data_IF_129510599007
#
_entry.id   IF_129510599007
#
_cell.length_a   1.000
_cell.length_b   1.000
_cell.length_c   1.000
_cell.angle_alpha   90.00
_cell.angle_beta   90.00
_cell.angle_gamma   90.00
#
_symmetry.space_group_name_H-M   'P 1'
#
loop_
_entity.id
_entity.type
_entity.pdbx_description
1 polymer ?
#
# COMPACT_ATOMS: atom_id res chain seq x y z
N UNK A 1 1.70 9.18 14.93
CA UNK A 1 0.93 8.72 13.30
C UNK A 1 1.41 8.36 12.21
N UNK A 2 1.01 7.61 11.86
CA UNK A 2 1.79 6.37 10.82
C UNK A 2 0.71 6.29 9.09
N UNK A 3 1.97 6.77 8.24
CA UNK A 3 1.65 6.75 7.22
C UNK A 3 1.75 5.08 6.17
N UNK A 4 0.81 4.36 5.71
CA UNK A 4 1.05 3.45 4.69
C UNK A 4 1.11 3.61 3.87
N UNK A 5 1.76 3.05 2.30
CA UNK A 5 2.12 2.89 1.68
C UNK A 5 1.56 1.52 0.21
N UNK A 6 1.37 1.85 0.13
CA UNK A 6 0.82 0.43 -0.88
C UNK A 6 1.29 0.91 -2.51
N UNK A 7 2.44 0.35 -3.31
CA UNK A 7 2.15 0.80 -4.63
C UNK A 7 2.93 -0.48 -5.37
N UNK A 8 3.03 -0.17 -6.79
CA UNK A 8 3.55 -1.18 -7.45
C UNK A 8 5.20 -1.25 -8.05
N UNK A 9 6.04 -1.91 -7.93
CA UNK A 9 7.41 -1.71 -7.68
C UNK A 9 8.27 -1.94 -8.68
N UNK A 10 7.45 -1.96 -9.98
CA UNK A 10 7.45 -2.16 -11.75
C UNK A 10 6.79 -0.90 -12.03
N UNK A 11 5.76 -0.73 -12.12
CA UNK A 11 5.18 0.43 -12.75
C UNK A 11 5.10 1.93 -12.45
N UNK A 12 6.15 2.73 -12.58
CA UNK A 12 6.65 3.63 -11.91
C UNK A 12 6.25 4.68 -12.46
N UNK A 13 5.79 4.52 -14.12
CA UNK A 13 5.74 5.52 -14.97
C UNK A 13 4.76 7.01 -14.90
N UNK A 14 3.92 6.39 -13.95
CA UNK A 14 2.68 7.65 -13.54
C UNK A 14 2.40 7.92 -12.61
N UNK A 15 3.01 8.04 -11.70
CA UNK A 15 2.86 7.89 -10.64
C UNK A 15 1.66 7.66 -9.84
N UNK A 16 1.06 6.79 -10.41
CA UNK A 16 -0.47 6.26 -10.67
C UNK A 16 -0.97 4.96 -9.81
N UNK A 17 0.27 4.29 -9.48
CA UNK A 17 0.62 3.41 -8.37
C UNK A 17 0.64 3.19 -6.92
N UNK A 18 0.76 4.64 -6.76
CA UNK A 18 1.01 4.85 -5.19
C UNK A 18 -0.54 4.95 -4.87
N UNK A 19 -0.73 4.15 -3.74
CA UNK A 19 -1.56 4.03 -2.45
C UNK A 19 -1.87 4.48 -1.19
N UNK A 20 -1.58 6.01 -0.74
CA UNK A 20 -0.93 6.62 0.47
C UNK A 20 -2.06 6.72 1.71
N UNK A 21 -2.05 6.33 2.85
CA UNK A 21 -2.86 6.84 3.76
C UNK A 21 -2.09 7.06 5.06
N UNK A 22 -3.11 7.98 6.21
CA UNK A 22 -2.59 8.46 7.32
C UNK A 22 -3.19 7.88 8.28
N UNK A 23 -2.96 6.90 9.10
CA UNK A 23 -3.26 6.82 10.66
C UNK A 23 -2.90 6.70 11.53
N UNK A 24 -3.70 7.01 12.57
CA UNK A 24 -3.39 7.24 13.84
C UNK A 24 -2.52 5.62 14.78
N UNK A 25 -2.92 4.46 14.94
CA UNK A 25 -2.27 3.46 15.13
C UNK A 25 -1.70 2.61 13.88
N UNK A 26 -0.61 1.72 14.31
CA UNK A 26 0.00 0.96 13.59
C UNK A 26 -0.89 -0.03 12.94
N UNK A 27 -1.81 -0.44 13.62
CA UNK A 27 -2.77 -1.48 13.66
C UNK A 27 -3.33 -1.15 12.24
N UNK A 28 -4.40 -0.36 12.55
CA UNK A 28 -5.36 0.29 11.48
C UNK A 28 -4.76 0.09 9.94
N UNK A 29 -3.31 0.91 10.16
CA UNK A 29 -2.56 1.09 9.01
C UNK A 29 -2.37 -0.34 8.32
N UNK A 30 -1.79 -1.00 9.50
CA UNK A 30 -1.75 -2.70 8.58
C UNK A 30 -2.52 -3.12 8.18
N UNK A 31 -3.72 -3.29 8.94
CA UNK A 31 -5.09 -3.64 8.46
C UNK A 31 -5.84 -3.20 6.62
N UNK A 32 -5.27 -1.46 6.76
CA UNK A 32 -5.85 -1.32 5.62
C UNK A 32 -5.08 -1.30 4.30
N UNK A 33 -4.07 -1.68 4.25
CA UNK A 33 -2.74 -1.87 3.56
C UNK A 33 -3.14 -3.48 3.23
N UNK A 34 -3.16 -4.28 4.07
CA UNK A 34 -3.29 -5.80 3.54
C UNK A 34 -4.97 -6.16 3.14
N UNK A 35 -6.11 -5.46 3.40
CA UNK A 35 -6.90 -5.36 2.82
C UNK A 35 -7.10 -4.81 1.30
N UNK A 36 -6.48 -3.55 0.96
CA UNK A 36 -5.99 -2.41 -0.20
C UNK A 36 -5.36 -3.88 -1.15
N UNK A 37 -4.05 -4.37 -0.25
CA UNK A 37 -3.06 -4.92 -1.25
C UNK A 37 -4.09 -6.86 -1.97
N UNK A 38 -4.73 -7.41 -1.18
CA UNK A 38 -5.77 -8.43 -1.06
C UNK A 38 -6.73 -7.87 -2.56
N UNK A 39 -7.33 -6.77 -2.46
CA UNK A 39 -8.28 -6.38 -3.45
C UNK A 39 -7.83 -6.14 -4.83
N UNK A 40 -6.24 -5.47 -4.72
CA UNK A 40 -5.24 -5.53 -6.27
C UNK A 40 -4.85 -6.67 -6.76
N UNK A 41 -4.36 -7.62 -5.65
CA UNK A 41 -4.19 -9.09 -5.92
C UNK A 41 -5.22 -9.45 -6.64
N UNK A 42 -6.14 -9.94 -5.81
CA UNK A 42 -7.27 -10.76 -6.33
C UNK A 42 -7.95 -9.63 -7.95
N UNK A 43 -8.08 -8.68 -7.93
CA UNK A 43 -8.78 -7.91 -9.17
C UNK A 43 -7.87 -8.20 -10.04
N UNK A 44 -6.94 -8.73 -10.08
CA UNK A 44 -5.94 -9.19 -11.05
C UNK A 44 -5.27 -7.60 -11.81
N UNK A 45 -4.70 -6.86 -11.14
CA UNK A 45 -4.44 -5.38 -11.00
C UNK A 45 -2.83 -6.00 -11.08
N UNK A 46 -2.56 -6.37 -10.45
CA UNK A 46 -1.00 -6.26 -9.75
C UNK A 46 -0.96 -8.08 -9.17
N UNK A 47 0.45 -8.54 -9.65
CA UNK A 47 0.69 -9.35 -8.90
C UNK A 47 1.26 -9.62 -7.57
N UNK A 48 1.76 -10.56 -6.63
CA UNK A 48 2.11 -10.50 -5.84
C UNK A 48 3.69 -9.63 -5.38
N UNK A 49 4.46 -10.13 -6.82
CA UNK A 49 5.97 -9.83 -6.76
C UNK A 49 5.35 -8.49 -7.23
N UNK A 50 4.90 -7.83 -7.74
CA UNK A 50 5.24 -6.36 -8.23
C UNK A 50 4.49 -5.34 -6.35
N UNK A 51 3.60 -6.13 -5.68
CA UNK A 51 3.05 -5.50 -4.75
C UNK A 51 3.99 -5.07 -3.32
N UNK A 52 4.31 -4.02 -3.34
CA UNK A 52 5.31 -3.41 -1.91
C UNK A 52 4.55 -2.59 -1.23
N UNK A 53 4.17 -3.14 0.31
CA UNK A 53 3.88 -2.30 1.41
C UNK A 53 4.64 -1.44 2.23
N UNK A 54 4.91 -0.17 2.43
CA UNK A 54 5.53 0.53 3.67
C UNK A 54 4.89 1.03 4.66
N UNK A 55 5.26 1.00 5.60
CA UNK A 55 4.30 2.02 6.90
C UNK A 55 5.41 2.29 7.59
N UNK A 56 5.14 3.60 7.39
CA UNK A 56 6.28 4.77 8.21
C UNK A 56 5.79 5.51 9.67
N UNK A 57 6.81 5.71 10.64
CA UNK A 57 6.29 6.45 11.83
C UNK A 57 6.34 7.92 11.49
N UNK A 58 5.22 8.51 11.61
CA UNK A 58 5.68 10.15 11.35
C UNK A 58 5.00 10.94 12.84
N UNK A 59 6.20 12.02 13.22
CA UNK A 59 5.68 12.89 14.11
C UNK A 59 4.91 13.71 13.86
#
# INVERSE_FOLDING_TARGET
MYISEVRNSVKRERGNFIHRRKFETLAEALEWSRDLASRIVEGGFWTDEELVMEHRRTI
#
